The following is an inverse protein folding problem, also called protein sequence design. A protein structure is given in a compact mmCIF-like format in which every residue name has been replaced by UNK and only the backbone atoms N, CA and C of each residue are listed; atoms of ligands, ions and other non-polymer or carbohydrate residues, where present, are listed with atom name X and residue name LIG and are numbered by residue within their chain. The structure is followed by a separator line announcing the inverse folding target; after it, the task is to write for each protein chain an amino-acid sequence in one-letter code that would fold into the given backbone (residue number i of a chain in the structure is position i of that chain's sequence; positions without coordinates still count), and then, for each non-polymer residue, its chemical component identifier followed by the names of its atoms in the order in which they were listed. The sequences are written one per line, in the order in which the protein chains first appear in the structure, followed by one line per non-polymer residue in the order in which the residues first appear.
data_IF_893254287199
#
_entry.id   IF_893254287199
#
_cell.length_a   1.000
_cell.length_b   1.000
_cell.length_c   1.000
_cell.angle_alpha   90.00
_cell.angle_beta   90.00
_cell.angle_gamma   90.00
#
_symmetry.space_group_name_H-M   'P 1'
#
loop_
_entity.id
_entity.type
_entity.pdbx_description
1 polymer ?
#
# COMPACT_ATOMS: atom_id res chain seq x y z
N UNK A 1 -34.75 15.46 -13.04
CA UNK A 1 -34.31 14.88 -12.51
C UNK A 1 -34.08 15.03 -10.90
N UNK A 2 -34.98 14.43 -9.78
CA UNK A 2 -35.28 14.82 -8.63
C UNK A 2 -33.66 15.21 -7.80
N UNK A 3 -33.64 15.71 -6.70
CA UNK A 3 -32.25 16.19 -6.09
C UNK A 3 -32.24 14.68 -5.44
N UNK A 4 -33.49 13.97 -4.83
CA UNK A 4 -33.41 13.14 -4.47
C UNK A 4 -33.24 11.48 -5.05
N UNK A 5 -33.41 11.58 -6.59
CA UNK A 5 -33.06 11.04 -7.09
C UNK A 5 -31.16 10.68 -7.51
N UNK A 6 -30.69 11.83 -7.01
CA UNK A 6 -28.92 12.16 -6.71
C UNK A 6 -28.70 11.18 -5.85
N UNK A 7 -29.44 11.30 -4.86
CA UNK A 7 -28.66 11.01 -3.11
C UNK A 7 -28.90 9.13 -3.06
N UNK A 8 -30.42 9.11 -3.73
CA UNK A 8 -30.42 7.96 -3.20
C UNK A 8 -31.20 7.05 -4.60
N UNK A 9 -30.64 5.70 -4.57
CA UNK A 9 -30.25 4.58 -5.49
C UNK A 9 -31.73 3.44 -5.26
N UNK A 10 -32.06 2.51 -5.96
CA UNK A 10 -32.27 1.42 -5.52
C UNK A 10 -32.36 0.53 -4.40
N UNK A 11 -30.77 0.60 -3.99
CA UNK A 11 -30.22 0.15 -2.89
C UNK A 11 -29.71 1.03 -1.86
N UNK A 12 -30.23 2.10 -1.75
CA UNK A 12 -30.35 3.40 -0.85
C UNK A 12 -29.49 4.09 -1.13
N UNK A 13 -28.34 5.30 -0.33
CA UNK A 13 -27.54 5.83 -0.65
C UNK A 13 -26.79 5.42 -1.51
N UNK A 14 -26.32 6.25 -2.89
CA UNK A 14 -25.66 5.68 -3.77
C UNK A 14 -24.04 5.63 -3.53
N UNK A 15 -23.49 4.74 -4.13
CA UNK A 15 -22.21 4.44 -3.60
C UNK A 15 -21.04 5.45 -3.80
N UNK A 16 -21.13 6.48 -3.96
CA UNK A 16 -20.48 8.04 -4.68
C UNK A 16 -20.63 8.89 -3.26
N UNK A 17 -21.46 8.76 -2.30
CA UNK A 17 -22.31 9.42 -1.48
C UNK A 17 -21.39 8.56 -0.05
N UNK A 18 -21.86 7.35 -0.21
CA UNK A 18 -21.03 6.36 0.60
C UNK A 18 -19.62 6.23 0.77
N UNK A 19 -19.02 6.89 -0.42
CA UNK A 19 -17.34 6.52 0.08
C UNK A 19 -17.06 8.40 0.34
N UNK A 20 -17.87 9.07 -0.12
CA UNK A 20 -17.52 10.44 0.59
C UNK A 20 -17.46 10.26 2.07
N UNK A 21 -18.54 10.18 2.56
CA UNK A 21 -18.86 10.05 3.98
C UNK A 21 -17.94 9.31 4.64
N UNK A 22 -17.34 7.72 4.06
CA UNK A 22 -16.40 7.24 4.64
C UNK A 22 -15.01 7.82 4.40
N UNK A 23 -14.76 8.62 4.06
CA UNK A 23 -13.67 9.22 3.63
C UNK A 23 -13.78 10.77 4.28
N UNK A 24 -14.55 10.91 4.75
CA UNK A 24 -14.96 12.11 5.77
C UNK A 24 -14.78 11.71 7.11
N UNK A 25 -15.01 10.56 7.21
CA UNK A 25 -15.22 9.53 8.88
C UNK A 25 -13.53 9.61 8.98
N UNK A 26 -12.85 9.36 7.36
CA UNK A 26 -11.31 8.89 8.24
C UNK A 26 -10.68 9.48 8.21
N UNK A 27 -10.93 10.93 7.62
CA UNK A 27 -10.23 12.23 7.59
C UNK A 27 -10.23 12.97 8.98
N UNK A 28 -11.60 13.03 9.52
CA UNK A 28 -11.52 13.74 10.69
C UNK A 28 -10.94 12.65 11.72
N UNK A 29 -10.96 11.17 11.73
CA UNK A 29 -10.28 10.10 12.85
C UNK A 29 -9.26 10.85 12.56
N UNK A 30 -8.24 10.68 11.51
CA UNK A 30 -6.87 10.76 11.19
C UNK A 30 -6.03 12.36 11.95
N UNK A 31 -7.23 13.35 11.18
CA UNK A 31 -7.06 14.42 12.18
C UNK A 31 -7.08 14.48 13.56
N UNK A 32 -8.02 14.32 13.99
CA UNK A 32 -8.12 13.69 15.53
C UNK A 32 -7.01 12.90 16.31
N UNK A 33 -6.87 11.98 15.58
CA UNK A 33 -5.91 11.08 16.27
C UNK A 33 -4.33 11.94 16.07
N UNK A 34 -4.01 12.17 14.87
CA UNK A 34 -2.81 13.15 14.90
C UNK A 34 -2.51 14.32 16.01
N UNK A 35 -3.23 14.68 16.22
CA UNK A 35 -3.77 16.32 17.30
C UNK A 35 -3.39 15.72 18.33
N UNK A 36 -3.81 14.41 18.69
CA UNK A 36 -3.86 13.44 20.14
C UNK A 36 -2.33 13.33 20.75
N UNK A 37 -1.21 12.96 19.24
CA UNK A 37 -0.21 12.15 19.09
C UNK A 37 0.46 13.51 19.37
N UNK A 38 0.31 14.30 18.60
CA UNK A 38 0.95 15.67 18.95
C UNK A 38 0.96 16.55 19.79
N UNK A 39 -0.60 16.70 20.67
CA UNK A 39 -0.15 16.94 22.00
C UNK A 39 0.79 15.91 23.28
N UNK A 40 0.52 14.78 23.10
CA UNK A 40 1.31 13.77 23.81
C UNK A 40 2.72 13.98 23.55
N UNK A 41 3.25 14.46 22.49
CA UNK A 41 4.77 15.04 21.88
C UNK A 41 5.15 15.89 22.84
N UNK A 42 4.38 17.19 22.52
CA UNK A 42 4.75 18.26 22.87
C UNK A 42 4.90 18.19 24.30
N UNK A 43 3.49 17.40 25.44
CA UNK A 43 3.61 17.33 26.55
C UNK A 43 4.93 16.67 27.17
N UNK A 44 5.27 16.00 26.04
CA UNK A 44 6.50 15.07 26.81
C UNK A 44 8.12 15.76 26.39
N UNK A 45 8.53 16.92 25.33
CA UNK A 45 9.64 18.05 25.23
C UNK A 45 9.53 16.73 23.98
N UNK A 46 9.01 16.11 23.24
CA UNK A 46 9.54 15.15 22.36
C UNK A 46 9.60 15.83 20.94
N UNK A 47 10.48 15.97 19.96
CA UNK A 47 10.83 16.20 18.45
C UNK A 47 10.64 15.04 17.46
N UNK A 48 9.91 15.00 16.77
CA UNK A 48 9.27 13.68 15.66
C UNK A 48 10.77 14.13 14.81
N UNK A 49 11.26 13.00 14.19
CA UNK A 49 12.25 13.32 13.81
C UNK A 49 11.91 13.55 12.23
N UNK A 50 12.66 13.95 11.19
CA UNK A 50 12.27 14.78 10.26
C UNK A 50 13.05 13.85 9.28
N UNK A 51 12.38 13.06 8.17
CA UNK A 51 12.88 11.93 7.04
C UNK A 51 12.47 10.79 6.73
N UNK A 52 12.71 9.79 6.46
CA UNK A 52 12.64 8.44 6.22
C UNK A 52 12.88 7.40 7.22
N UNK A 53 12.13 7.51 8.94
CA UNK A 53 12.04 6.72 9.87
C UNK A 53 10.86 5.78 9.99
N UNK A 54 11.43 4.54 10.39
CA UNK A 54 10.61 3.72 10.66
C UNK A 54 9.34 3.59 11.45
N UNK A 55 9.84 4.47 12.66
CA UNK A 55 8.83 4.66 13.87
C UNK A 55 8.01 5.57 12.82
N UNK A 56 8.47 6.91 12.47
CA UNK A 56 6.96 7.49 12.24
C UNK A 56 6.21 7.45 10.94
N UNK A 57 6.76 6.45 10.24
CA UNK A 57 5.84 5.98 9.29
C UNK A 57 4.80 4.49 10.26
N UNK A 58 5.20 3.78 11.20
CA UNK A 58 4.55 2.63 12.11
C UNK A 58 3.84 3.71 12.42
N UNK A 59 3.66 4.99 13.55
CA UNK A 59 2.63 5.76 13.95
C UNK A 59 1.72 6.21 13.29
N UNK A 60 2.37 6.86 12.08
CA UNK A 60 1.30 7.34 10.91
C UNK A 60 0.50 6.19 10.28
N UNK A 61 1.12 5.45 9.85
CA UNK A 61 0.26 4.27 9.57
C UNK A 61 -0.51 3.47 10.25
N UNK A 62 -0.43 3.23 11.54
CA UNK A 62 -1.48 2.83 12.67
C UNK A 62 -2.15 3.44 12.98
N UNK A 63 -1.95 4.92 12.77
CA UNK A 63 -2.95 6.00 13.17
C UNK A 63 -4.30 6.37 11.72
N UNK A 64 -3.23 5.91 10.57
CA UNK A 64 -4.55 5.46 9.90
C UNK A 64 -5.21 4.45 9.77
N UNK A 65 -4.30 3.23 9.94
CA UNK A 65 -5.37 1.76 10.05
C UNK A 65 -6.32 2.04 10.78
N UNK A 66 -6.21 2.63 12.05
CA UNK A 66 -7.17 2.35 13.20
C UNK A 66 -8.37 3.58 12.50
N UNK A 67 -8.31 4.70 11.69
CA UNK A 67 -9.25 5.53 11.54
C UNK A 67 -9.70 4.98 10.64
N UNK A 68 -9.59 3.76 9.82
CA UNK A 68 -9.78 3.11 8.05
C UNK A 68 -10.52 1.80 9.15
N UNK A 69 -10.31 1.40 9.95
CA UNK A 69 -11.18 0.22 10.80
C UNK A 69 -12.26 0.80 11.33
N UNK A 70 -12.20 1.61 12.10
CA UNK A 70 -13.29 2.35 12.62
C UNK A 70 -14.13 3.26 11.70
N UNK A 71 -13.88 3.65 10.56
CA UNK A 71 -14.55 4.05 9.48
C UNK A 71 -15.28 2.88 8.77
N UNK A 72 -14.66 2.02 8.92
CA UNK A 72 -15.23 0.68 8.02
C UNK A 72 -16.53 0.11 8.84
N UNK A 73 -16.31 0.29 10.17
CA UNK A 73 -16.87 -0.29 11.40
C UNK A 73 -17.98 0.23 10.91
N UNK A 74 -18.27 1.96 11.32
CA UNK A 74 -19.20 2.67 11.46
C UNK A 74 -19.99 2.14 10.04
N UNK A 75 -19.58 2.64 8.76
CA UNK A 75 -20.23 2.10 7.63
C UNK A 75 -20.84 0.93 7.38
N UNK A 76 -20.24 -0.36 7.97
CA UNK A 76 -20.69 -1.74 8.20
C UNK A 76 -22.18 -1.92 9.16
N UNK A 77 -21.69 -1.17 10.43
CA UNK A 77 -23.10 -1.14 10.89
C UNK A 77 -24.00 -0.26 10.50
N UNK A 78 -24.28 0.74 9.95
CA UNK A 78 -25.01 1.27 9.16
C UNK A 78 -25.60 0.72 7.82
N UNK A 79 -25.20 -0.16 7.04
CA UNK A 79 -25.31 -0.91 6.07
C UNK A 79 -25.75 -2.31 6.18
N UNK A 80 -25.51 -2.91 7.46
CA UNK A 80 -26.25 -4.15 8.20
C UNK A 80 -25.19 -5.11 8.07
N UNK A 81 -23.93 -5.08 7.43
CA UNK A 81 -23.45 -5.82 6.64
C UNK A 81 -21.93 -5.58 8.10
N UNK A 82 -21.29 -7.26 8.03
CA UNK A 82 -19.63 -7.74 8.81
C UNK A 82 -18.31 -6.83 7.72
N UNK A 83 -17.67 -6.50 8.77
CA UNK A 83 -16.16 -5.56 8.64
C UNK A 83 -15.95 -6.92 7.71
N UNK A 84 -15.69 -8.15 7.37
CA UNK A 84 -15.30 -8.98 6.68
C UNK A 84 -15.76 -9.04 5.03
N UNK A 85 -16.83 -8.74 4.55
CA UNK A 85 -17.83 -8.16 3.55
C UNK A 85 -17.18 -7.35 2.51
N UNK A 86 -15.67 -6.49 3.11
CA UNK A 86 -15.03 -5.33 2.65
C UNK A 86 -13.77 -6.18 2.88
N UNK A 87 -13.92 -7.63 2.81
CA UNK A 87 -12.29 -8.08 2.63
C UNK A 87 -11.37 -7.66 3.73
N UNK A 88 -11.70 -7.14 4.44
CA UNK A 88 -10.46 -6.89 5.70
C UNK A 88 -10.38 -8.36 6.42
N UNK A 89 -8.92 -8.29 6.50
CA UNK A 89 -9.03 -9.89 7.19
C UNK A 89 -9.09 -9.68 8.79
N UNK A 90 -9.87 -11.29 9.19
CA UNK A 90 -10.09 -11.19 10.44
C UNK A 90 -8.91 -11.92 10.99
N UNK A 91 -9.56 -12.88 11.86
CA UNK A 91 -8.78 -13.40 13.23
C UNK A 91 -7.31 -14.54 12.49
N UNK A 92 -7.46 -14.37 10.72
CA UNK A 92 -6.41 -15.43 10.61
C UNK A 92 -5.83 -14.51 9.30
N UNK A 93 -5.24 -13.23 9.34
CA UNK A 93 -4.59 -12.29 8.92
C UNK A 93 -3.16 -12.43 8.32
N UNK A 94 -2.41 -13.08 9.37
CA UNK A 94 -1.25 -14.00 8.61
C UNK A 94 -1.29 -15.49 8.35
N UNK A 95 -2.26 -15.62 7.50
CA UNK A 95 -2.48 -16.78 7.16
C UNK A 95 -1.99 -17.43 6.05
N UNK A 96 -1.70 -18.17 5.25
CA UNK A 96 -1.26 -18.94 4.11
C UNK A 96 -0.84 -17.30 3.07
N UNK A 97 -2.51 -16.84 2.43
CA UNK A 97 -2.07 -16.03 1.46
C UNK A 97 -1.54 -14.71 2.05
N UNK A 98 -1.27 -14.47 3.24
CA UNK A 98 -0.09 -13.54 3.31
C UNK A 98 1.14 -13.95 3.35
N UNK A 99 1.28 -14.83 3.41
CA UNK A 99 2.73 -15.40 2.92
C UNK A 99 3.04 -15.50 1.73
N UNK A 100 2.03 -16.03 0.97
CA UNK A 100 2.13 -16.15 -0.60
C UNK A 100 2.09 -14.66 -1.09
N UNK A 101 1.28 -13.48 -0.16
CA UNK A 101 1.63 -12.15 -0.78
C UNK A 101 3.26 -11.57 -0.67
N UNK A 102 3.65 -12.35 0.51
CA UNK A 102 5.17 -11.51 1.24
C UNK A 102 5.93 -12.41 0.10
N UNK A 103 5.73 -13.37 -0.19
CA UNK A 103 6.87 -14.07 -1.43
C UNK A 103 6.74 -13.61 -2.51
N UNK A 104 5.47 -13.04 -2.68
CA UNK A 104 5.45 -12.35 -4.45
C UNK A 104 5.94 -10.90 -4.37
N UNK A 105 5.50 -10.34 -3.62
CA UNK A 105 6.24 -8.71 -3.21
C UNK A 105 7.89 -8.74 -2.94
N UNK A 106 8.31 -9.76 -2.28
CA UNK A 106 10.27 -9.47 -2.14
C UNK A 106 10.22 -9.79 -3.31
N UNK A 107 9.75 -10.82 -3.86
CA UNK A 107 10.63 -11.35 -4.96
C UNK A 107 10.47 -10.08 -6.42
N UNK A 108 9.54 -9.62 -6.32
CA UNK A 108 9.17 -8.48 -7.26
C UNK A 108 10.60 -7.47 -7.23
N UNK A 109 10.55 -7.29 -5.65
CA UNK A 109 11.28 -6.14 -5.24
C UNK A 109 12.79 -6.40 -5.77
N UNK A 110 12.97 -7.77 -5.50
CA UNK A 110 14.26 -8.62 -5.71
C UNK A 110 14.41 -8.79 -6.94
N UNK A 111 13.60 -9.07 -8.21
CA UNK A 111 13.68 -9.07 -9.22
C UNK A 111 14.12 -7.88 -10.17
N UNK A 112 13.65 -6.63 -9.36
CA UNK A 112 13.89 -5.17 -9.73
C UNK A 112 15.02 -4.71 -9.72
N UNK A 113 15.88 -4.96 -8.38
CA UNK A 113 17.12 -4.79 -8.10
C UNK A 113 18.23 -5.87 -8.63
N UNK A 114 17.50 -6.73 -8.74
CA UNK A 114 18.60 -7.61 -9.56
C UNK A 114 18.75 -6.90 -11.13
N UNK A 115 17.65 -6.58 -11.98
CA UNK A 115 17.80 -6.00 -13.07
C UNK A 115 18.23 -4.50 -12.84
N UNK A 116 18.36 -3.94 -12.25
CA UNK A 116 19.26 -2.65 -11.69
C UNK A 116 20.81 -3.12 -11.38
N UNK A 117 21.13 -4.54 -10.73
CA UNK A 117 22.47 -4.31 -10.58
C UNK A 117 23.14 -5.00 -12.06
N UNK A 118 22.50 -5.94 -12.90
CA UNK A 118 22.92 -6.72 -13.81
C UNK A 118 23.01 -5.43 -15.01
N UNK A 119 22.48 -4.06 -14.58
CA UNK A 119 22.64 -3.05 -15.84
C UNK A 119 23.81 -2.17 -15.05
N UNK A 120 24.48 -2.51 -14.00
CA UNK A 120 25.53 -1.61 -13.28
C UNK A 120 24.69 -0.45 -12.69
N UNK A 121 23.42 -0.46 -12.17
CA UNK A 121 23.08 1.23 -11.60
C UNK A 121 23.05 0.52 -10.37
N UNK A 122 23.33 -0.47 -9.48
CA UNK A 122 23.26 -1.14 -7.97
C UNK A 122 24.37 -1.44 -7.68
N UNK A 123 24.98 -0.75 -6.57
CA UNK A 123 26.35 -1.58 -5.75
C UNK A 123 25.48 -1.88 -4.37
N UNK A 124 25.18 -2.93 -3.51
CA UNK A 124 25.15 -3.33 -2.15
C UNK A 124 25.26 -2.79 -1.41
N UNK A 125 26.84 -2.54 -1.40
CA UNK A 125 27.70 -2.04 -0.41
C UNK A 125 28.43 -3.40 1.07
N UNK A 126 27.87 -2.63 2.13
CA UNK A 126 28.01 -2.98 3.33
C UNK A 126 26.61 -3.31 4.21
N UNK A 127 27.05 -4.07 5.55
CA UNK A 127 25.78 -3.67 6.18
C UNK A 127 26.40 -2.33 6.41
N UNK A 128 25.16 -1.70 7.32
CA UNK A 128 25.13 -0.01 7.49
C UNK A 128 25.10 -0.27 9.48
N UNK A 129 24.35 -1.40 9.47
CA UNK A 129 24.25 -1.90 11.13
C UNK A 129 24.59 -2.89 11.49
N UNK A 130 25.00 -3.04 12.77
CA UNK A 130 25.44 -4.30 13.74
C UNK A 130 24.90 -4.15 15.17
N UNK A 131 24.71 -5.63 15.47
CA UNK A 131 24.72 -6.16 16.88
C UNK A 131 22.98 -5.68 17.15
N UNK A 132 22.67 -5.04 18.32
CA UNK A 132 21.33 -4.61 18.53
C UNK A 132 20.81 -3.45 17.65
N UNK A 133 21.57 -2.71 17.30
CA UNK A 133 21.14 -1.63 16.35
C UNK A 133 20.55 -2.23 15.37
N UNK A 134 20.89 -3.39 14.65
CA UNK A 134 20.69 -4.12 13.43
C UNK A 134 19.19 -4.45 13.96
N UNK A 135 18.98 -5.44 14.94
CA UNK A 135 17.94 -6.24 15.34
C UNK A 135 16.86 -5.40 15.61
N UNK A 136 16.99 -3.63 16.32
CA UNK A 136 16.21 -2.93 16.65
C UNK A 136 15.34 -2.11 15.07
N UNK A 137 16.56 -1.80 13.77
CA UNK A 137 15.95 -1.84 13.05
C UNK A 137 15.32 -2.37 12.20
N UNK A 138 15.73 -3.84 12.05
CA UNK A 138 14.93 -4.54 11.31
C UNK A 138 13.80 -4.19 11.69
N UNK A 139 13.15 -4.83 12.58
CA UNK A 139 11.68 -4.76 13.57
C UNK A 139 10.99 -3.76 13.10
N UNK A 140 11.88 -2.48 13.65
CA UNK A 140 11.04 -1.64 13.13
C UNK A 140 10.18 -1.77 12.29
N UNK A 141 11.50 -1.40 11.12
CA UNK A 141 11.11 -1.50 9.94
C UNK A 141 10.06 -2.73 8.79
N UNK A 142 10.34 -4.01 9.96
CA UNK A 142 9.28 -5.08 9.47
C UNK A 142 7.62 -4.32 10.06
N UNK A 143 7.83 -3.84 11.09
CA UNK A 143 6.79 -3.32 11.85
C UNK A 143 5.49 -1.87 11.17
N UNK A 144 6.80 -1.14 10.27
CA UNK A 144 6.41 -0.02 9.69
C UNK A 144 5.91 -0.56 8.40
N UNK A 145 6.44 -1.52 7.72
CA UNK A 145 5.88 -2.10 6.16
C UNK A 145 4.60 -2.85 6.08
N UNK A 146 4.67 -3.59 7.47
CA UNK A 146 3.33 -4.00 7.96
C UNK A 146 2.17 -3.38 8.06
N UNK A 147 2.47 -2.04 8.86
CA UNK A 147 1.16 -0.96 9.24
C UNK A 147 0.96 -0.10 7.80
N UNK A 148 2.08 -0.19 6.94
CA UNK A 148 1.55 0.74 5.71
C UNK A 148 0.72 -0.45 4.66
N UNK A 149 1.37 -1.54 4.79
CA UNK A 149 0.25 -2.65 3.73
C UNK A 149 -0.77 -2.60 4.31
N UNK A 150 -1.20 -2.59 5.77
CA UNK A 150 -2.61 -2.87 5.86
C UNK A 150 -3.44 -1.44 5.92
N UNK A 151 -2.60 -0.46 6.28
CA UNK A 151 -3.24 0.94 6.19
C UNK A 151 -3.72 1.29 4.72
N UNK A 152 -3.18 1.20 3.98
CA UNK A 152 -3.11 1.65 3.03
C UNK A 152 -3.79 0.76 1.87
N UNK A 153 -3.80 -0.77 2.12
CA UNK A 153 -4.86 -1.92 1.17
C UNK A 153 -6.16 -1.65 2.23
N UNK A 154 -5.80 -1.78 2.98
CA UNK A 154 -7.79 -1.63 3.52
C UNK A 154 -7.81 -0.12 3.30
N UNK A 155 -7.37 1.16 2.99
CA UNK A 155 -8.17 2.37 2.84
C UNK A 155 -8.14 2.20 1.51
N UNK A 156 -7.84 1.59 0.79
CA UNK A 156 -7.74 1.60 -0.99
C UNK A 156 -8.97 0.30 -1.22
N UNK A 157 -8.65 -0.63 -1.03
CA UNK A 157 -8.60 -2.27 -1.56
C UNK A 157 -10.39 -2.32 -0.61
N UNK A 158 -9.83 -2.10 0.54
CA UNK A 158 -11.09 -2.42 1.36
C UNK A 158 -12.33 -1.33 1.01
N UNK A 159 -13.51 -1.24 2.28
CA UNK A 159 -14.86 -0.42 1.99
C UNK A 159 -14.49 0.39 0.55
N UNK A 160 -14.09 1.21 -0.08
CA UNK A 160 -13.36 2.12 -0.88
C UNK A 160 -14.17 1.14 -2.46
N UNK A 161 -13.07 0.10 -2.21
CA UNK A 161 -13.45 -0.92 -3.62
C UNK A 161 -14.68 -1.75 -3.67
N UNK A 162 -15.08 -2.43 -2.37
CA UNK A 162 -15.77 -2.63 -2.39
C UNK A 162 -17.58 -1.97 -2.77
N UNK A 163 -17.46 -0.98 -2.57
CA UNK A 163 -18.44 0.22 -2.64
C UNK A 163 -18.53 1.24 -3.91
N UNK A 164 -17.18 1.49 -4.69
CA UNK A 164 -17.22 1.37 -6.17
C UNK A 164 -17.75 0.62 -7.00
N UNK A 165 -17.49 -0.78 -6.55
CA UNK A 165 -18.04 -2.19 -7.49
C UNK A 165 -19.11 -2.16 -7.86
N UNK A 166 -20.12 -1.81 -6.31
CA UNK A 166 -21.36 -1.84 -6.14
C UNK A 166 -21.74 -0.58 -7.44
N UNK A 167 -21.54 0.32 -7.69
CA UNK A 167 -21.90 1.52 -8.37
C UNK A 167 -21.40 1.36 -9.77
N UNK A 168 -20.17 0.72 -10.41
CA UNK A 168 -19.81 0.42 -11.39
C UNK A 168 -19.33 -0.81 -12.18
N UNK A 169 -19.20 -1.34 -11.03
CA UNK A 169 -18.46 -2.79 -11.66
C UNK A 169 -17.35 -2.95 -11.37
N UNK A 170 -16.74 -3.89 -10.47
CA UNK A 170 -14.96 -4.16 -10.11
C UNK A 170 -14.01 -3.36 -11.04
N UNK A 171 -14.30 -3.68 -12.46
CA UNK A 171 -12.72 -3.38 -12.97
C UNK A 171 -12.80 -1.91 -13.28
N UNK A 172 -13.84 -0.80 -13.74
CA UNK A 172 -14.05 0.33 -13.64
C UNK A 172 -13.65 0.79 -12.20
N UNK A 173 -13.87 0.15 -10.51
CA UNK A 173 -13.79 0.51 -9.75
C UNK A 173 -12.43 0.98 -9.47
N UNK A 174 -11.93 -0.64 -10.01
CA UNK A 174 -10.26 -0.93 -9.86
C UNK A 174 -9.43 0.07 -10.50
N UNK A 175 -9.60 0.10 -11.34
CA UNK A 175 -9.08 1.05 -12.61
C UNK A 175 -8.86 2.70 -12.11
N UNK A 176 -10.14 3.10 -11.43
CA UNK A 176 -10.45 4.29 -10.72
C UNK A 176 -9.35 4.67 -9.47
N UNK A 177 -9.77 3.16 -8.89
CA UNK A 177 -8.64 3.14 -7.44
C UNK A 177 -6.93 3.41 -7.85
N UNK A 178 -6.74 2.32 -8.71
CA UNK A 178 -5.52 2.42 -9.23
C UNK A 178 -4.71 3.66 -9.57
N UNK A 179 -5.61 4.19 -10.45
CA UNK A 179 -5.31 5.53 -10.90
C UNK A 179 -5.16 6.70 -9.96
N UNK A 180 -6.16 6.95 -9.29
CA UNK A 180 -6.14 7.48 -7.55
C UNK A 180 -5.12 7.48 -6.80
N UNK A 181 -4.58 6.34 -6.76
CA UNK A 181 -3.64 5.67 -6.03
C UNK A 181 -2.39 6.45 -6.08
N UNK A 182 -2.09 5.95 -7.37
CA UNK A 182 -0.63 6.56 -8.41
C UNK A 182 -0.99 7.87 -8.50
N UNK A 183 -1.97 8.91 -8.15
CA UNK A 183 -1.82 10.01 -8.12
C UNK A 183 -1.81 10.85 -6.90
N UNK A 184 -2.33 10.05 -5.99
CA UNK A 184 -1.88 10.46 -4.83
C UNK A 184 -0.61 10.45 -4.33
N UNK A 185 0.42 9.39 -4.73
CA UNK A 185 1.94 9.22 -4.26
C UNK A 185 2.29 10.19 -5.51
N UNK A 186 2.50 10.42 -6.74
CA UNK A 186 2.41 11.77 -7.78
C UNK A 186 2.70 12.96 -6.75
N UNK A 187 1.59 13.12 -6.46
CA UNK A 187 1.26 15.04 -5.57
C UNK A 187 1.95 14.70 -4.01
N UNK A 188 2.10 13.71 -3.65
CA UNK A 188 2.58 13.37 -2.15
C UNK A 188 3.96 13.59 -2.20
N UNK A 189 4.64 13.53 -3.00
CA UNK A 189 6.38 13.14 -2.94
C UNK A 189 6.91 14.40 -3.92
N UNK A 190 8.16 14.59 -3.28
CA UNK A 190 8.90 15.55 -4.02
C UNK A 190 9.64 15.08 -5.32
N UNK A 191 9.71 15.91 -6.57
CA UNK A 191 10.79 15.29 -7.38
C UNK A 191 10.35 14.47 -7.97
N UNK A 192 8.35 13.75 -8.15
CA UNK A 192 7.40 13.22 -8.88
C UNK A 192 7.81 13.23 -10.27
N UNK A 193 7.38 11.94 -10.88
CA UNK A 193 7.71 11.52 -12.19
C UNK A 193 6.98 10.93 -12.90
N UNK A 194 6.39 10.60 -13.94
CA UNK A 194 5.20 10.13 -14.25
C UNK A 194 5.61 8.50 -14.78
N UNK A 195 7.17 7.71 -14.34
CA UNK A 195 7.15 6.62 -14.50
C UNK A 195 6.38 5.98 -12.98
N UNK A 196 6.69 6.81 -11.58
CA UNK A 196 6.86 5.95 -10.43
C UNK A 196 5.15 6.03 -10.56
N UNK A 197 4.30 7.32 -10.95
CA UNK A 197 2.96 6.90 -10.73
C UNK A 197 2.70 6.36 -11.86
N UNK A 198 3.03 5.60 -13.04
CA UNK A 198 2.05 4.82 -13.90
C UNK A 198 2.41 3.50 -13.03
N UNK A 199 4.04 3.12 -12.74
CA UNK A 199 4.42 1.63 -12.32
C UNK A 199 3.75 1.79 -10.69
N UNK A 200 3.24 2.56 -9.95
CA UNK A 200 2.37 2.62 -8.66
C UNK A 200 1.13 2.16 -9.09
N UNK A 201 0.70 3.05 -10.03
CA UNK A 201 -0.68 2.88 -10.13
C UNK A 201 -1.03 1.25 -10.97
N UNK A 202 0.19 0.81 -11.80
CA UNK A 202 0.04 -0.71 -12.24
C UNK A 202 0.39 -1.64 -10.83
N UNK A 203 1.21 -1.61 -10.47
CA UNK A 203 0.97 -2.32 -9.19
C UNK A 203 -0.22 -2.52 -8.05
N UNK A 204 -0.82 -1.46 -8.11
CA UNK A 204 -2.04 -0.92 -7.47
C UNK A 204 -3.38 -2.10 -8.31
N UNK A 205 -3.01 -1.66 -9.66
CA UNK A 205 -4.22 -2.70 -10.25
C UNK A 205 -3.93 -3.98 -10.44
N UNK A 206 -2.36 -4.62 -9.86
CA UNK A 206 -2.23 -6.06 -9.77
C UNK A 206 -3.18 -6.39 -8.77
N UNK A 207 -2.49 -5.26 -7.27
CA UNK A 207 -3.19 -5.45 -6.33
C UNK A 207 -4.93 -6.22 -5.98
N UNK A 208 -5.65 -5.01 -6.98
CA UNK A 208 -6.89 -5.52 -7.17
C UNK A 208 -7.23 -6.93 -7.88
N UNK A 209 -6.17 -7.20 -9.20
CA UNK A 209 -6.46 -7.94 -9.43
C UNK A 209 -6.52 -9.46 -8.35
N UNK A 210 -5.63 -9.22 -7.77
CA UNK A 210 -5.28 -10.82 -6.39
C UNK A 210 -6.65 -10.40 -5.55
N UNK A 211 -7.28 -9.05 -5.11
CA UNK A 211 -8.18 -9.26 -4.63
C UNK A 211 -9.46 -10.22 -5.19
N UNK A 212 -9.29 -9.68 -6.36
CA UNK A 212 -11.07 -10.28 -7.30
C UNK A 212 -10.23 -11.48 -7.43
N UNK A 213 -9.73 -12.80 -7.52
CA UNK A 213 -8.99 -13.81 -7.61
C UNK A 213 -9.20 -14.79 -6.31
N UNK A 214 -8.63 -13.92 -5.08
CA UNK A 214 -8.44 -14.42 -3.39
C UNK A 214 -9.77 -13.95 -2.80
N UNK A 215 -9.95 -13.11 -3.09
CA UNK A 215 -11.66 -12.35 -2.29
C UNK A 215 -11.01 -11.63 -1.13
N UNK A 216 -9.93 -11.66 -0.42
CA UNK A 216 -9.79 -10.60 0.30
C UNK A 216 -8.38 -10.15 0.47
N UNK A 217 -7.83 -9.16 1.22
CA UNK A 217 -6.88 -8.41 1.41
C UNK A 217 -5.72 -8.89 1.98
N UNK A 218 -5.06 -10.24 2.45
CA UNK A 218 -4.58 -11.10 2.66
C UNK A 218 -3.07 -11.13 2.01
N UNK A 219 -3.43 -11.22 0.62
CA UNK A 219 -2.67 -11.36 -0.14
C UNK A 219 -1.71 -10.05 -0.89
N UNK A 220 -2.63 -9.29 -0.79
CA UNK A 220 -2.28 -7.30 -1.15
C UNK A 220 -1.50 -7.20 0.01
N UNK A 221 -2.14 -7.34 1.26
CA UNK A 221 -1.29 -7.00 2.33
C UNK A 221 0.34 -7.29 2.29
N UNK A 222 0.65 -8.78 2.16
CA UNK A 222 1.67 -9.88 2.52
C UNK A 222 2.55 -8.55 1.27
N UNK A 223 2.37 -8.68 0.53
CA UNK A 223 2.82 -7.75 -1.09
C UNK A 223 3.31 -6.94 -0.90
N UNK A 224 2.85 -6.37 -0.50
CA UNK A 224 3.04 -4.69 -0.38
C UNK A 224 3.63 -4.48 0.85
N UNK A 225 3.57 -4.88 2.14
CA UNK A 225 4.42 -4.84 3.67
C UNK A 225 6.12 -5.62 2.91
N UNK A 226 5.69 -6.65 2.14
CA UNK A 226 7.63 -7.32 1.76
C UNK A 226 7.83 -6.40 0.45
N UNK A 227 7.46 -5.96 -0.36
CA UNK A 227 8.03 -5.19 -1.32
C UNK A 227 8.55 -3.87 -0.28
N UNK A 228 7.70 -2.88 0.46
CA UNK A 228 8.12 -1.95 0.72
C UNK A 228 9.60 -1.89 1.97
N UNK A 229 9.90 -2.99 2.44
CA UNK A 229 10.52 -3.74 3.20
C UNK A 229 11.49 -4.22 2.33
N UNK A 230 11.69 -4.58 1.47
CA UNK A 230 12.80 -5.60 0.71
C UNK A 230 13.28 -3.94 0.08
N UNK A 231 12.32 -2.68 -0.47
CA UNK A 231 12.88 -1.79 -1.57
C UNK A 231 13.07 -0.53 -0.34
N UNK A 232 13.36 -0.30 0.71
CA UNK A 232 13.58 0.25 2.05
C UNK A 232 14.87 0.32 2.47
N UNK A 233 14.37 -0.71 3.27
CA UNK A 233 15.16 -1.22 4.33
C UNK A 233 16.22 -2.64 3.91
N UNK A 234 15.64 -3.37 3.20
CA UNK A 234 16.86 -4.61 2.69
C UNK A 234 17.43 -3.75 1.82
N UNK A 235 16.88 -3.42 0.58
CA UNK A 235 17.94 -3.17 -0.43
C UNK A 235 18.39 -1.33 -0.31
N UNK A 236 18.04 -0.72 0.66
CA UNK A 236 18.37 0.82 1.01
C UNK A 236 18.08 1.95 -0.08
N UNK A 237 16.90 1.48 -0.94
CA UNK A 237 16.49 2.46 -1.91
C UNK A 237 16.33 3.80 -1.46
N UNK A 238 16.54 4.62 -2.14
CA UNK A 238 15.36 5.86 -1.80
C UNK A 238 14.38 5.86 -2.12
N UNK A 239 13.60 7.02 -1.34
CA UNK A 239 12.17 7.08 -1.31
C UNK A 239 12.04 8.69 -1.48
N UNK A 240 11.37 8.95 -2.68
CA UNK A 240 11.05 10.41 -2.52
C UNK A 240 12.23 11.46 -2.04
N UNK A 241 13.45 11.28 -2.39
CA UNK A 241 14.22 11.87 -2.29
C UNK A 241 15.24 11.67 -0.75
N UNK A 242 14.94 10.92 0.13
CA UNK A 242 15.05 10.31 1.36
C UNK A 242 15.96 9.05 1.41
N UNK A 243 16.75 9.05 2.50
CA UNK A 243 17.64 7.39 2.65
C UNK A 243 17.01 7.00 3.88
N UNK A 244 16.69 5.84 4.47
CA UNK A 244 16.47 5.55 5.51
C UNK A 244 18.07 5.75 6.35
N UNK A 245 17.72 6.47 7.58
CA UNK A 245 18.81 6.16 8.34
C UNK A 245 19.26 5.30 8.83
N UNK A 246 18.55 4.45 9.09
CA UNK A 246 18.78 2.53 9.79
C UNK A 246 18.80 1.99 8.54
N UNK A 247 18.62 2.07 7.47
CA UNK A 247 19.02 1.01 6.72
C UNK A 247 19.71 -0.13 6.82
N UNK A 248 19.58 -1.09 5.70
CA UNK A 248 20.36 -2.54 5.91
C UNK A 248 21.87 -2.06 5.22
N UNK A 249 21.54 -1.83 4.02
CA UNK A 249 22.91 -1.89 3.45
C UNK A 249 23.75 -0.48 3.44
N UNK A 250 24.57 -0.12 2.84
CA UNK A 250 25.47 1.12 2.45
C UNK A 250 25.55 1.41 0.76
N UNK A 251 23.66 0.67 0.62
CA UNK A 251 23.65 0.46 -1.22
C UNK A 251 23.74 2.04 -1.48
N UNK A 252 24.37 1.93 -2.86
CA UNK A 252 24.38 3.72 -3.96
C UNK A 252 23.32 2.90 -5.28
N UNK A 253 22.77 3.66 -5.66
CA UNK A 253 22.07 3.87 -7.09
C UNK A 253 22.86 4.71 -7.73
N UNK A 254 23.64 4.45 -9.06
CA UNK A 254 24.24 5.13 -9.87
C UNK A 254 23.71 4.59 -11.33
N UNK A 255 24.20 6.15 -12.23
CA UNK A 255 23.40 6.03 -13.61
C UNK A 255 22.16 6.93 -13.99
N UNK A 256 21.81 6.00 -14.81
CA UNK A 256 20.95 7.05 -15.41
C UNK A 256 19.26 6.61 -14.95
N UNK A 257 18.86 8.33 -14.37
CA UNK A 257 17.71 7.91 -14.20
C UNK A 257 16.40 6.55 -14.60
N UNK A 258 16.25 6.51 -15.75
CA UNK A 258 15.38 5.81 -15.94
C UNK A 258 15.49 4.02 -15.54
N UNK A 259 17.12 3.85 -15.19
CA UNK A 259 17.81 2.40 -15.04
C UNK A 259 17.43 2.58 -13.28
N UNK A 260 17.68 3.72 -12.95
CA UNK A 260 17.52 3.65 -11.13
C UNK A 260 16.40 3.78 -10.61
N UNK A 261 15.59 4.82 -11.08
CA UNK A 261 14.42 5.43 -10.49
C UNK A 261 14.76 7.11 -9.85
N UNK A 262 16.71 7.15 -9.76
CA UNK A 262 16.90 8.36 -9.53
C UNK A 262 16.25 8.90 -8.46
N UNK A 263 16.19 9.87 -7.55
CA UNK A 263 15.77 10.67 -6.31
C UNK A 263 14.60 9.62 -5.85
N UNK A 264 13.51 9.55 -6.82
CA UNK A 264 12.24 8.67 -6.60
C UNK A 264 12.76 7.62 -5.64
N UNK A 265 13.54 6.71 -6.29
CA UNK A 265 13.57 5.31 -5.88
C UNK A 265 13.33 4.28 -6.61
N UNK A 266 14.27 2.89 -6.88
CA UNK A 266 13.79 2.02 -8.05
C UNK A 266 12.25 1.49 -8.39
N UNK A 267 11.09 1.95 -8.18
CA UNK A 267 9.93 1.64 -7.88
C UNK A 267 9.82 2.79 -9.56
N UNK A 268 10.71 3.50 -9.46
CA UNK A 268 10.75 5.07 -11.00
C UNK A 268 10.85 4.45 -11.35
N UNK A 269 11.81 3.33 -11.59
CA UNK A 269 12.94 3.05 -12.97
C UNK A 269 11.76 2.20 -13.73
N UNK A 270 11.94 2.50 -15.17
CA UNK A 270 11.66 1.61 -16.52
C UNK A 270 11.75 0.01 -16.37
N UNK A 271 12.60 -0.16 -15.47
CA UNK A 271 12.62 -1.82 -15.70
C UNK A 271 11.39 -2.46 -14.03
N UNK A 272 10.98 -1.51 -13.83
CA UNK A 272 9.63 -1.69 -12.98
C UNK A 272 8.49 -2.26 -13.95
N UNK A 273 8.30 -1.45 -14.89
CA UNK A 273 7.35 -2.43 -16.08
C UNK A 273 7.64 -3.77 -16.58
N UNK A 274 8.62 -4.26 -17.13
CA UNK A 274 9.03 -5.36 -17.48
C UNK A 274 8.49 -6.70 -15.79
N UNK A 275 9.29 -6.29 -15.15
CA UNK A 275 9.08 -6.49 -13.61
C UNK A 275 7.37 -6.61 -13.14
N UNK A 276 6.72 -5.74 -13.37
CA UNK A 276 5.22 -5.54 -13.13
C UNK A 276 4.71 -6.90 -14.33
N UNK A 277 4.80 -6.28 -15.26
CA UNK A 277 4.13 -7.80 -16.40
C UNK A 277 4.19 -9.15 -15.92
N UNK A 278 5.63 -9.60 -15.65
CA UNK A 278 6.18 -10.72 -15.28
C UNK A 278 5.21 -11.12 -14.11
N UNK A 279 4.86 -10.38 -13.62
CA UNK A 279 4.25 -10.54 -12.07
C UNK A 279 2.64 -11.16 -12.51
N UNK A 280 2.25 -9.98 -13.52
CA UNK A 280 0.79 -10.16 -14.06
C UNK A 280 0.54 -11.83 -14.44
N UNK A 281 1.62 -11.74 -15.54
CA UNK A 281 1.53 -13.29 -15.88
C UNK A 281 1.79 -14.58 -14.83
N UNK A 282 2.95 -14.61 -13.71
CA UNK A 282 3.17 -15.35 -12.68
C UNK A 282 1.71 -15.22 -12.11
N UNK A 283 1.40 -14.30 -11.47
CA UNK A 283 -0.20 -14.34 -10.63
C UNK A 283 -1.54 -14.82 -11.32
N UNK A 284 -1.51 -14.80 -12.74
CA UNK A 284 -2.26 -15.38 -13.84
C UNK A 284 -2.51 -16.40 -13.80
N UNK A 285 -0.72 -17.42 -14.15
CA UNK A 285 -0.33 -18.58 -14.51
C UNK A 285 -0.98 -19.34 -13.00
N UNK A 286 -0.49 -19.01 -11.75
CA UNK A 286 -0.32 -19.88 -10.38
C UNK A 286 -2.17 -19.53 -9.45
N UNK A 287 -2.49 -18.39 -10.13
CA UNK A 287 -4.23 -18.17 -9.45
C UNK A 287 -4.85 -18.14 -10.91
N UNK A 288 -5.16 -18.92 -11.69
CA UNK A 288 -5.39 -18.69 -12.97
C UNK A 288 -7.15 -18.40 -12.69
N UNK A 289 -8.20 -18.21 -13.88
CA UNK A 289 -9.39 -18.06 -13.52
C UNK A 289 -9.97 -19.32 -13.00
N UNK A 290 -10.08 -19.49 -11.81
CA UNK A 290 -11.13 -20.20 -11.14
C UNK A 290 -12.49 -19.99 -11.84
N UNK A 291 -12.69 -20.80 -12.59
CA UNK A 291 -14.21 -21.02 -12.89
C UNK A 291 -14.64 -21.14 -11.97
N UNK A 292 -15.26 -20.32 -10.50
CA UNK A 292 -16.15 -20.63 -9.04
C UNK A 292 -16.81 -19.19 -9.71
N UNK A 293 -18.03 -19.51 -9.65
CA UNK A 293 -19.05 -18.98 -8.87
C UNK A 293 -19.16 -18.75 -7.70
N UNK A 294 -18.80 -17.64 -7.10
CA UNK A 294 -18.31 -17.29 -5.90
C UNK A 294 -20.18 -17.10 -6.13
N UNK A 295 -21.14 -17.20 -5.54
CA UNK A 295 -22.50 -17.05 -5.07
C UNK A 295 -22.21 -15.24 -4.49
N UNK A 296 -22.65 -14.55 -5.13
CA UNK A 296 -23.20 -13.15 -4.21
C UNK A 296 -24.30 -13.35 -3.86
N UNK A 297 -25.01 -13.75 -2.87
CA UNK A 297 -25.99 -14.23 -1.96
C UNK A 297 -25.81 -13.16 -0.83
#
# INVERSE_FOLDING_TARGET
MRAKDILVGPLGLRSGWRLLIFLAIVIALQAAFQEVVGLILQARGIVAPEGLYAIVFLVQDAITLLAVVIATWIMARSEHRKLSSYGLPGKNAFGRRFWEGAVFGYAAVSALILLIFLAGGYSAGSLALHGAALARATLLWLLASLAIGFAEECLFRGYPQFILAQGMGFWPAAFLISFLFGALHYFSKPYERWPDWASTGLLALLICLTLRRTGDLRFAIGFHAAFDFGAIFVYSGPNGGRLAPDRLLTATFHGAEWLTGGKLGPEASLLMFPVIAAMFLAFHVLYGATSGTTRQS
#
